data_IF_704640347379
#
_entry.id   IF_704640347379
#
_cell.length_a   1.000
_cell.length_b   1.000
_cell.length_c   1.000
_cell.angle_alpha   90.00
_cell.angle_beta   90.00
_cell.angle_gamma   90.00
#
_symmetry.space_group_name_H-M   'P 1'
#
loop_
_entity.id
_entity.type
_entity.pdbx_description
1 polymer ?
#
# COMPACT_ATOMS: atom_id res chain seq x y z
N UNK A 1 -21.03 36.47 72.68
CA UNK A 1 -19.39 36.04 72.43
C UNK A 1 -19.21 36.97 71.37
N UNK A 2 -18.40 37.40 71.24
CA UNK A 2 -16.85 37.70 70.22
C UNK A 2 -17.04 37.06 69.34
N UNK A 3 -16.36 37.25 68.34
CA UNK A 3 -16.03 38.29 67.80
C UNK A 3 -15.81 38.24 65.96
N UNK A 4 -15.42 39.12 65.23
CA UNK A 4 -14.71 39.66 64.50
C UNK A 4 -14.16 38.84 63.04
N UNK A 5 -13.66 39.38 62.10
CA UNK A 5 -12.96 40.82 60.99
C UNK A 5 -13.79 40.51 59.38
N UNK A 6 -14.00 41.32 59.19
CA UNK A 6 -13.79 42.42 58.58
C UNK A 6 -12.87 41.89 57.11
N UNK A 7 -12.69 42.20 56.00
CA UNK A 7 -12.41 43.96 55.16
C UNK A 7 -12.84 43.62 53.56
N UNK A 8 -13.26 44.29 52.81
CA UNK A 8 -13.28 45.78 53.11
C UNK A 8 -13.40 46.29 51.44
N UNK A 9 -14.60 46.60 50.98
CA UNK A 9 -15.07 48.30 50.89
C UNK A 9 -14.54 49.23 49.60
N UNK A 10 -15.29 49.66 48.69
CA UNK A 10 -15.48 50.36 48.68
C UNK A 10 -15.87 50.72 47.16
N UNK A 11 -16.57 50.76 46.08
CA UNK A 11 -17.16 52.31 45.76
C UNK A 11 -16.65 53.39 45.06
N UNK A 12 -17.32 53.78 43.80
CA UNK A 12 -18.57 53.86 43.57
C UNK A 12 -18.60 54.92 42.32
N UNK A 13 -20.14 54.76 41.69
CA UNK A 13 -20.32 55.65 40.53
C UNK A 13 -20.15 57.34 41.23
N UNK A 14 -19.68 58.38 40.59
CA UNK A 14 -20.10 59.68 40.53
C UNK A 14 -20.16 60.32 38.75
N UNK A 15 -20.84 60.88 38.19
CA UNK A 15 -20.94 61.55 36.72
C UNK A 15 -20.24 62.98 36.87
N UNK A 16 -20.41 63.41 35.23
CA UNK A 16 -20.42 64.64 34.93
C UNK A 16 -19.09 65.83 34.83
N UNK A 17 -18.67 66.06 34.19
CA UNK A 17 -19.15 67.33 33.32
C UNK A 17 -18.23 67.70 31.85
N UNK A 18 -18.26 67.56 31.19
CA UNK A 18 -18.38 68.76 29.94
C UNK A 18 -16.37 68.90 29.58
N UNK A 19 -16.46 68.82 28.29
CA UNK A 19 -15.22 69.11 27.44
C UNK A 19 -15.35 68.33 25.98
N UNK A 20 -15.87 69.48 25.03
CA UNK A 20 -15.23 69.44 23.70
C UNK A 20 -14.66 68.49 22.93
N UNK A 21 -15.34 68.03 21.69
CA UNK A 21 -15.45 67.92 20.44
C UNK A 21 -13.73 67.64 19.60
N UNK A 22 -13.54 66.39 19.63
CA UNK A 22 -12.64 66.09 18.40
C UNK A 22 -13.45 65.12 17.22
N UNK A 23 -13.47 65.32 16.13
CA UNK A 23 -14.11 64.26 15.04
C UNK A 23 -13.01 63.63 14.57
N UNK A 24 -13.08 62.07 14.67
CA UNK A 24 -12.35 60.95 14.59
C UNK A 24 -12.90 60.92 13.78
N UNK A 25 -12.46 60.19 12.12
CA UNK A 25 -13.51 59.29 11.26
C UNK A 25 -13.34 57.99 11.89
N UNK A 26 -14.64 57.30 12.24
CA UNK A 26 -15.19 56.23 12.46
C UNK A 26 -14.71 55.16 11.04
N UNK A 27 -13.81 54.69 10.73
CA UNK A 27 -13.83 53.67 9.91
C UNK A 27 -14.84 52.53 10.20
N UNK A 28 -15.83 52.69 9.51
CA UNK A 28 -17.32 51.88 9.13
C UNK A 28 -16.26 50.39 9.15
N UNK A 29 -16.16 49.74 10.18
CA UNK A 29 -15.30 48.22 9.49
C UNK A 29 -16.78 47.54 9.38
N UNK A 30 -16.91 47.41 8.15
CA UNK A 30 -17.84 46.59 7.57
C UNK A 30 -18.08 45.20 8.77
N UNK A 31 -18.20 44.88 9.63
CA UNK A 31 -18.05 43.12 9.67
C UNK A 31 -17.76 42.33 8.28
N UNK A 32 -17.14 41.79 8.24
CA UNK A 32 -16.85 40.69 6.85
C UNK A 32 -17.65 39.66 7.43
N UNK A 33 -18.34 39.00 6.84
CA UNK A 33 -19.23 37.80 7.47
C UNK A 33 -17.96 36.62 7.21
N UNK A 34 -17.74 36.00 8.26
CA UNK A 34 -16.80 35.00 7.86
C UNK A 34 -17.74 33.91 6.89
N UNK A 35 -17.54 33.54 5.56
CA UNK A 35 -18.32 33.08 4.95
C UNK A 35 -18.53 31.58 5.96
N UNK A 36 -19.96 31.29 6.42
CA UNK A 36 -19.96 30.26 7.14
C UNK A 36 -20.20 28.84 5.82
N UNK A 37 -18.87 28.42 6.24
CA UNK A 37 -18.98 27.03 5.18
C UNK A 37 -19.54 25.67 5.87
N UNK A 38 -20.63 25.56 5.61
CA UNK A 38 -21.72 24.66 6.08
C UNK A 38 -21.06 23.81 5.78
N UNK A 39 -20.70 23.22 6.42
CA UNK A 39 -19.59 21.38 6.69
C UNK A 39 -21.10 20.72 6.60
N UNK A 40 -21.47 20.02 5.61
CA UNK A 40 -22.34 18.56 6.07
C UNK A 40 -21.86 17.73 5.57
N UNK A 41 -21.89 17.00 6.93
CA UNK A 41 -21.47 15.46 6.73
C UNK A 41 -22.60 14.35 5.86
N UNK A 42 -21.84 13.71 5.38
CA UNK A 42 -22.60 12.80 4.49
C UNK A 42 -23.80 12.01 5.23
N UNK A 43 -24.98 12.30 4.79
CA UNK A 43 -26.25 11.50 5.17
C UNK A 43 -26.30 10.06 4.90
N UNK A 44 -26.82 9.77 5.24
CA UNK A 44 -27.09 7.92 5.45
C UNK A 44 -27.66 7.54 3.49
N UNK A 45 -28.55 8.47 3.03
CA UNK A 45 -29.09 8.24 1.88
C UNK A 45 -27.64 8.14 0.61
N UNK A 46 -26.86 9.17 0.74
CA UNK A 46 -25.71 9.59 0.23
C UNK A 46 -24.80 8.30 0.49
N UNK A 47 -24.16 8.01 1.96
CA UNK A 47 -24.09 6.71 1.88
C UNK A 47 -24.23 5.81 1.61
N UNK A 48 -25.62 5.01 1.10
CA UNK A 48 -25.36 4.14 0.24
C UNK A 48 -25.45 4.24 -0.99
N UNK A 49 -25.61 5.34 -1.62
CA UNK A 49 -25.24 5.75 -2.91
C UNK A 49 -23.92 5.43 -3.36
N UNK A 50 -22.92 5.69 -2.57
CA UNK A 50 -21.65 5.95 -2.47
C UNK A 50 -20.94 4.36 -2.53
N UNK A 51 -21.75 3.67 -1.68
CA UNK A 51 -21.38 2.63 -1.51
C UNK A 51 -21.73 1.44 -2.78
N UNK A 52 -22.99 1.97 -3.15
CA UNK A 52 -23.88 1.35 -4.70
C UNK A 52 -22.46 1.51 -5.93
N UNK A 53 -22.43 2.74 -6.06
CA UNK A 53 -21.82 3.38 -6.97
C UNK A 53 -19.99 2.38 -6.72
N UNK A 54 -19.45 1.88 -5.79
CA UNK A 54 -18.12 1.81 -5.65
C UNK A 54 -18.23 0.01 -5.79
N UNK A 55 -19.24 -0.60 -5.73
CA UNK A 55 -19.23 -2.01 -6.12
C UNK A 55 -19.74 -2.15 -7.87
N UNK A 56 -20.42 -1.32 -8.25
CA UNK A 56 -21.01 -0.94 -9.58
C UNK A 56 -19.53 -0.51 -10.34
N UNK A 57 -18.87 0.42 -9.54
CA UNK A 57 -17.80 1.07 -10.55
C UNK A 57 -16.58 -0.16 -10.60
N UNK A 58 -17.03 -1.58 -10.14
CA UNK A 58 -15.34 -2.57 -9.78
C UNK A 58 -16.13 -3.60 -11.06
N UNK A 59 -15.21 -3.45 -12.43
CA UNK A 59 -15.70 -4.88 -13.52
C UNK A 59 -14.37 -5.67 -13.56
N UNK A 60 -14.75 -6.55 -13.79
CA UNK A 60 -13.73 -7.30 -14.41
C UNK A 60 -13.64 -7.09 -15.77
N UNK A 61 -12.40 -7.12 -16.38
CA UNK A 61 -12.52 -6.70 -17.47
C UNK A 61 -11.81 -7.65 -18.59
N UNK A 62 -11.86 -7.85 -20.00
CA UNK A 62 -10.98 -8.67 -20.76
C UNK A 62 -10.16 -7.05 -21.47
N UNK A 63 -9.02 -7.75 -21.57
CA UNK A 63 -7.53 -6.71 -22.07
C UNK A 63 -8.03 -6.99 -23.84
N UNK A 64 -7.87 -5.48 -24.67
CA UNK A 64 -8.23 -5.39 -26.05
C UNK A 64 -6.65 -5.76 -26.71
N UNK A 65 -6.64 -5.82 -27.07
CA UNK A 65 -5.16 -6.19 -28.51
C UNK A 65 -3.63 -5.09 -27.66
N UNK A 66 -3.92 -3.99 -27.98
CA UNK A 66 -3.14 -3.38 -27.65
C UNK A 66 -2.49 -3.26 -25.82
N UNK A 67 -3.19 -3.38 -25.11
CA UNK A 67 -3.31 -3.62 -23.77
C UNK A 67 -2.61 -5.35 -23.70
N UNK A 68 -3.17 -6.21 -24.11
CA UNK A 68 -2.55 -7.54 -24.59
C UNK A 68 -0.97 -7.96 -24.60
N UNK A 69 -1.17 -6.60 -25.75
CA UNK A 69 0.65 -6.74 -26.49
C UNK A 69 1.18 -5.78 -25.07
N UNK A 70 0.82 -4.78 -24.30
CA UNK A 70 1.36 -4.22 -23.45
C UNK A 70 1.49 -5.15 -22.17
N UNK A 71 0.73 -5.58 -21.85
CA UNK A 71 1.02 -7.04 -20.71
C UNK A 71 2.13 -8.31 -20.90
N UNK A 72 2.26 -8.28 -22.56
CA UNK A 72 3.13 -9.24 -23.04
C UNK A 72 4.75 -8.88 -22.38
N UNK A 73 4.91 -7.00 -23.24
CA UNK A 73 5.76 -6.19 -23.01
C UNK A 73 6.42 -6.52 -21.23
N UNK A 74 5.62 -6.21 -20.33
CA UNK A 74 5.32 -6.55 -19.21
C UNK A 74 6.23 -7.51 -18.20
N UNK A 75 5.25 -9.01 -18.83
CA UNK A 75 5.59 -9.61 -18.40
C UNK A 75 7.41 -10.70 -19.07
N UNK A 76 7.64 -10.22 -20.38
CA UNK A 76 8.93 -9.91 -20.57
C UNK A 76 9.87 -9.21 -19.93
N UNK A 77 9.77 -7.94 -19.86
CA UNK A 77 10.60 -7.25 -18.33
C UNK A 77 10.73 -7.79 -17.44
N UNK A 78 9.45 -8.12 -16.78
CA UNK A 78 9.13 -9.18 -15.79
C UNK A 78 10.59 -10.29 -15.31
N UNK A 79 10.37 -11.07 -16.48
CA UNK A 79 11.06 -12.11 -16.41
C UNK A 79 12.63 -12.24 -17.15
N UNK A 80 12.98 -11.00 -17.33
CA UNK A 80 14.30 -11.14 -18.01
C UNK A 80 15.31 -10.42 -16.90
N UNK A 81 15.21 -11.29 -15.83
CA UNK A 81 15.99 -11.19 -14.82
C UNK A 81 17.69 -11.51 -14.59
N UNK A 82 18.27 -12.19 -15.91
CA UNK A 82 19.11 -12.30 -15.70
C UNK A 82 20.07 -11.46 -16.05
N UNK A 83 19.21 -10.06 -16.84
CA UNK A 83 20.43 -9.18 -16.93
C UNK A 83 20.42 -7.91 -16.06
N UNK A 84 19.83 -8.31 -15.14
CA UNK A 84 20.06 -7.67 -13.60
C UNK A 84 21.90 -7.78 -13.52
N UNK A 85 22.26 -9.09 -12.96
CA UNK A 85 23.20 -9.06 -12.74
C UNK A 85 24.42 -8.97 -13.38
N UNK A 86 25.47 -8.60 -13.06
CA UNK A 86 26.63 -7.55 -13.88
C UNK A 86 28.00 -8.27 -13.25
N UNK A 87 28.39 -9.37 -14.12
CA UNK A 87 29.61 -10.24 -13.59
C UNK A 87 30.91 -9.53 -13.63
N UNK A 88 30.81 -8.18 -13.83
CA UNK A 88 32.05 -7.47 -14.11
C UNK A 88 32.56 -6.38 -12.50
N UNK A 89 31.32 -6.51 -12.29
CA UNK A 89 31.24 -5.93 -10.24
C UNK A 89 31.36 -6.80 -9.68
N UNK A 90 32.35 -6.67 -8.91
CA UNK A 90 33.61 -7.28 -7.77
C UNK A 90 32.68 -7.37 -6.47
N UNK A 91 32.40 -6.15 -6.02
CA UNK A 91 31.78 -5.81 -4.85
C UNK A 91 30.30 -5.93 -4.37
N UNK A 92 30.47 -6.40 -3.65
CA UNK A 92 28.68 -7.16 -3.10
C UNK A 92 27.86 -5.77 -3.02
N UNK A 93 28.39 -4.82 -2.45
CA UNK A 93 27.32 -3.54 -2.12
C UNK A 93 26.93 -2.81 -3.58
N UNK A 94 28.43 -2.54 -4.17
CA UNK A 94 28.14 -2.48 -6.03
C UNK A 94 26.92 -2.75 -6.96
N UNK A 95 27.49 -4.04 -6.79
CA UNK A 95 25.91 -5.05 -7.68
C UNK A 95 25.21 -4.71 -7.00
N UNK A 96 25.13 -4.46 -5.64
CA UNK A 96 23.37 -4.50 -5.21
C UNK A 96 22.57 -3.20 -5.20
N UNK A 97 23.56 -2.24 -5.61
CA UNK A 97 23.14 -1.11 -6.15
C UNK A 97 22.77 -0.80 -7.28
N UNK A 98 23.65 -1.62 -8.18
CA UNK A 98 23.27 -1.75 -9.22
C UNK A 98 22.25 -2.31 -9.92
N UNK A 99 22.06 -3.61 -9.18
CA UNK A 99 20.61 -4.50 -9.61
C UNK A 99 19.33 -3.80 -9.39
N UNK A 100 19.43 -2.97 -7.97
CA UNK A 100 18.65 -1.79 -7.45
C UNK A 100 18.09 -0.89 -8.57
N UNK A 101 19.22 0.33 -9.10
CA UNK A 101 18.95 1.03 -10.46
C UNK A 101 18.50 0.19 -11.68
N UNK A 102 18.82 -0.63 -11.99
CA UNK A 102 18.41 -1.61 -12.91
C UNK A 102 16.56 -1.48 -12.72
N UNK A 103 16.63 -2.46 -11.76
CA UNK A 103 14.96 -2.45 -10.99
C UNK A 103 14.46 -1.08 -11.48
N UNK A 104 14.70 -0.12 -10.81
CA UNK A 104 14.15 1.17 -10.82
C UNK A 104 14.46 1.60 -12.45
N UNK A 105 14.99 1.11 -13.45
CA UNK A 105 15.03 1.91 -14.49
C UNK A 105 13.65 1.02 -15.53
N UNK A 106 13.73 -0.24 -15.33
CA UNK A 106 12.28 -1.04 -15.92
C UNK A 106 10.96 -0.59 -15.08
N UNK A 107 10.82 -0.21 -13.93
CA UNK A 107 9.44 -0.03 -13.50
C UNK A 107 9.31 2.17 -13.88
N UNK A 108 10.14 2.44 -14.36
CA UNK A 108 10.36 3.53 -15.07
C UNK A 108 9.70 3.37 -16.59
N UNK A 109 10.54 2.28 -17.38
CA UNK A 109 10.21 2.13 -18.26
C UNK A 109 8.62 1.53 -18.80
N UNK A 110 8.16 0.58 -17.83
CA UNK A 110 7.24 0.39 -17.48
C UNK A 110 6.17 1.27 -17.79
N UNK A 111 5.68 2.19 -16.71
CA UNK A 111 5.25 3.47 -16.38
C UNK A 111 5.19 4.00 -17.95
N UNK A 112 5.71 4.69 -18.80
CA UNK A 112 6.05 4.82 -19.78
C UNK A 112 5.53 3.78 -21.24
N UNK A 113 5.37 2.41 -20.62
CA UNK A 113 4.88 1.67 -21.78
C UNK A 113 3.68 1.59 -21.62
N UNK A 114 2.99 1.93 -20.66
CA UNK A 114 1.72 2.17 -20.02
C UNK A 114 1.07 3.61 -20.42
N UNK A 115 2.03 4.43 -19.96
CA UNK A 115 1.19 5.75 -20.55
C UNK A 115 1.22 5.47 -21.96
N UNK A 116 1.83 5.29 -22.85
CA UNK A 116 2.03 5.28 -24.50
C UNK A 116 0.70 4.32 -24.57
N UNK A 117 0.28 3.41 -24.10
CA UNK A 117 -0.66 2.66 -24.31
C UNK A 117 -2.09 2.92 -23.82
N UNK A 118 -2.20 3.87 -22.78
CA UNK A 118 -3.37 4.68 -22.25
C UNK A 118 -3.78 5.86 -22.14
N UNK A 119 -2.63 6.50 -22.50
CA UNK A 119 -2.54 8.26 -22.37
C UNK A 119 -2.08 8.54 -21.11
N UNK A 120 -1.82 9.82 -20.83
CA UNK A 120 -1.46 10.63 -19.81
C UNK A 120 -2.97 10.70 -18.92
N UNK A 121 -4.01 10.72 -19.77
CA UNK A 121 -5.33 10.91 -18.48
C UNK A 121 -5.75 9.73 -18.14
N UNK A 122 -5.29 8.58 -18.81
CA UNK A 122 -5.74 7.70 -17.56
C UNK A 122 -4.82 6.94 -16.54
N UNK A 123 -4.37 7.91 -15.33
CA UNK A 123 -2.94 7.31 -14.64
C UNK A 123 -3.75 6.14 -13.88
N UNK A 124 -5.23 5.96 -13.54
CA UNK A 124 -5.43 4.68 -12.85
C UNK A 124 -5.03 3.56 -13.31
N UNK A 125 -5.10 3.58 -14.82
CA UNK A 125 -4.78 2.40 -15.52
C UNK A 125 -3.32 2.16 -15.98
N UNK A 126 -2.63 3.31 -15.70
CA UNK A 126 -0.77 3.18 -15.46
C UNK A 126 -0.43 3.01 -14.71
N UNK A 127 -1.34 3.45 -13.46
CA UNK A 127 -0.90 2.51 -11.90
C UNK A 127 -0.93 0.79 -11.77
N UNK A 128 -2.31 0.58 -12.14
CA UNK A 128 -2.84 -0.59 -12.17
C UNK A 128 -2.21 -1.76 -13.04
N UNK A 129 -1.34 -1.14 -14.20
CA UNK A 129 -0.49 -1.92 -15.30
C UNK A 129 0.93 -1.90 -14.39
N UNK A 130 1.71 -0.93 -13.98
CA UNK A 130 2.55 -0.56 -13.15
C UNK A 130 2.49 -1.85 -11.72
N UNK A 131 1.11 -2.14 -11.00
CA UNK A 131 1.13 -2.74 -10.19
C UNK A 131 1.40 -4.01 -11.03
N UNK A 132 0.42 -4.87 -11.80
CA UNK A 132 0.47 -5.91 -12.90
C UNK A 132 1.92 -6.37 -12.98
N UNK A 133 2.84 -5.58 -13.71
CA UNK A 133 4.20 -5.45 -13.46
C UNK A 133 4.65 -6.24 -12.47
N UNK A 134 4.02 -5.34 -10.73
CA UNK A 134 5.00 -5.83 -9.68
C UNK A 134 4.48 -7.08 -9.49
N UNK A 135 3.35 -7.72 -9.99
CA UNK A 135 2.99 -9.26 -9.40
C UNK A 135 3.71 -10.23 -10.66
N UNK A 136 3.85 -9.55 -11.77
CA UNK A 136 4.35 -10.62 -12.62
C UNK A 136 5.70 -10.73 -12.33
N UNK A 137 6.68 -9.54 -11.63
CA UNK A 137 7.68 -9.82 -10.93
C UNK A 137 8.49 -10.43 -9.93
N UNK A 138 7.53 -10.56 -9.36
CA UNK A 138 7.18 -11.48 -7.83
C UNK A 138 6.64 -12.75 -8.77
N UNK A 139 5.83 -13.70 -9.21
CA UNK A 139 5.96 -14.48 -9.80
C UNK A 139 6.95 -15.47 -10.49
N UNK A 140 8.12 -14.27 -11.18
CA UNK A 140 9.29 -14.50 -11.60
C UNK A 140 10.34 -14.98 -10.46
N UNK A 141 10.25 -14.10 -9.99
CA UNK A 141 11.51 -14.38 -8.54
C UNK A 141 11.05 -15.53 -7.87
N UNK A 142 9.89 -15.85 -7.41
CA UNK A 142 9.64 -16.86 -6.88
C UNK A 142 10.11 -18.29 -7.59
N UNK A 143 10.07 -18.18 -8.96
CA UNK A 143 10.29 -19.49 -10.14
C UNK A 143 11.92 -19.40 -10.18
N UNK A 144 12.59 -18.77 -10.37
CA UNK A 144 14.06 -18.52 -10.61
C UNK A 144 14.22 -18.53 -9.36
N UNK A 145 14.20 -18.25 -8.21
CA UNK A 145 14.99 -18.42 -7.03
C UNK A 145 13.59 -19.04 -6.28
N UNK A 146 13.70 -20.17 -6.44
CA UNK A 146 12.27 -20.85 -5.42
C UNK A 146 13.26 -21.35 -3.77
N UNK A 147 14.24 -20.96 -3.80
CA UNK A 147 14.64 -21.14 -2.38
C UNK A 147 14.09 -19.88 -1.15
N UNK A 148 14.20 -18.85 -1.95
CA UNK A 148 14.10 -17.69 -1.33
C UNK A 148 12.84 -16.90 -1.63
N UNK A 149 11.87 -17.68 0.32
CA UNK A 149 10.71 -17.81 0.45
C UNK A 149 10.03 -16.23 0.55
N UNK A 150 10.50 -15.03 0.65
CA UNK A 150 9.88 -13.86 0.48
C UNK A 150 9.00 -13.34 -0.46
N UNK A 151 9.31 -13.63 -1.70
CA UNK A 151 8.23 -13.65 -3.37
C UNK A 151 7.19 -14.20 -2.95
N UNK A 152 7.15 -15.38 -1.96
CA UNK A 152 5.84 -16.45 -2.03
C UNK A 152 4.40 -15.93 -1.43
N UNK A 153 4.69 -15.02 -0.19
CA UNK A 153 3.52 -13.99 0.14
C UNK A 153 3.96 -12.68 -0.69
N UNK A 154 4.50 -12.13 -1.11
CA UNK A 154 4.64 -10.87 -1.52
C UNK A 154 3.51 -10.63 -2.57
N UNK A 155 3.84 -11.60 -3.65
CA UNK A 155 2.73 -11.81 -4.66
C UNK A 155 1.14 -11.74 -3.97
N UNK A 156 0.98 -11.91 -3.34
CA UNK A 156 -0.64 -12.24 -2.55
C UNK A 156 -0.76 -10.54 -1.79
N UNK A 157 -0.40 -10.09 -1.08
CA UNK A 157 -0.01 -8.79 -0.64
C UNK A 157 -0.04 -7.72 -1.57
N UNK A 158 1.26 -8.15 -2.81
CA UNK A 158 0.62 -6.73 -4.27
C UNK A 158 -0.55 -7.16 -4.69
N UNK A 159 -1.45 -8.19 -4.44
CA UNK A 159 -2.39 -8.27 -5.38
C UNK A 159 -3.52 -7.79 -4.47
N UNK A 160 -3.74 -8.10 -2.93
CA UNK A 160 -4.71 -7.23 -2.40
C UNK A 160 -4.33 -5.78 -2.38
N UNK A 161 -3.25 -5.33 -2.51
CA UNK A 161 -2.75 -3.78 -2.37
C UNK A 161 -3.80 -3.09 -3.59
N UNK A 162 -3.49 -4.29 -4.83
CA UNK A 162 -4.19 -3.89 -6.24
C UNK A 162 -5.41 -3.54 -6.04
N UNK A 163 -5.98 -4.55 -5.28
CA UNK A 163 -7.58 -4.31 -5.17
C UNK A 163 -7.93 -2.92 -4.63
N UNK A 164 -7.21 -2.49 -3.64
CA UNK A 164 -6.98 -1.07 -2.74
C UNK A 164 -6.88 -0.44 -3.64
N UNK A 165 -6.28 -0.18 -4.68
CA UNK A 165 -5.97 1.15 -5.64
C UNK A 165 -6.98 1.06 -6.63
N UNK A 166 -7.41 -0.36 -6.44
CA UNK A 166 -9.37 -0.11 -7.68
C UNK A 166 -10.34 0.38 -6.97
N UNK A 167 -10.40 -0.18 -5.26
CA UNK A 167 -11.31 0.74 -4.68
C UNK A 167 -11.48 2.04 -4.17
N UNK A 168 -10.33 2.50 -4.12
CA UNK A 168 -9.91 4.00 -3.78
C UNK A 168 -10.08 4.67 -4.78
N UNK A 169 -9.63 4.41 -6.45
CA UNK A 169 -9.98 5.20 -7.54
C UNK A 169 -11.45 5.44 -7.60
N UNK A 170 -12.56 3.81 -7.46
CA UNK A 170 -13.77 3.32 -7.32
C UNK A 170 -14.30 4.54 -6.39
N UNK A 171 -13.74 4.67 -5.74
CA UNK A 171 -14.13 5.51 -4.57
C UNK A 171 -14.35 6.94 -4.61
N UNK A 172 -12.96 7.58 -5.63
CA UNK A 172 -12.47 8.85 -6.33
C UNK A 172 -14.15 9.30 -6.81
N UNK A 173 -14.62 7.90 -8.09
CA UNK A 173 -15.27 8.78 -9.34
C UNK A 173 -16.91 7.89 -8.49
N UNK A 174 -16.86 7.70 -7.61
CA UNK A 174 -18.39 7.44 -6.83
C UNK A 174 -18.93 8.68 -6.04
N UNK A 175 -17.58 9.43 -5.51
CA UNK A 175 -17.85 10.94 -5.54
C UNK A 175 -18.11 11.99 -6.28
N UNK A 176 -17.81 12.04 -7.67
CA UNK A 176 -17.99 12.89 -8.03
C UNK A 176 -19.53 13.74 -8.90
N UNK A 177 -20.60 13.10 -8.10
CA UNK A 177 -22.10 13.33 -8.31
C UNK A 177 -21.89 14.10 -6.79
N UNK A 178 -21.38 14.43 -5.64
CA UNK A 178 -21.50 14.90 -4.97
C UNK A 178 -20.65 16.46 -4.85
N UNK A 179 -19.80 16.08 -5.87
CA UNK A 179 -19.19 17.42 -6.27
C UNK A 179 -19.78 19.29 -6.63
N UNK A 180 -21.13 18.81 -6.59
CA UNK A 180 -22.40 19.75 -7.53
C UNK A 180 -23.33 19.98 -6.46
N UNK A 181 -23.20 19.96 -5.38
CA UNK A 181 -24.15 19.69 -4.87
C UNK A 181 -24.34 21.22 -3.98
N UNK A 182 -25.10 22.34 -4.54
CA UNK A 182 -26.12 23.40 -4.11
C UNK A 182 -25.39 24.15 -2.67
N UNK A 183 -24.33 24.43 -3.19
CA UNK A 183 -23.41 25.24 -2.16
C UNK A 183 -23.00 24.73 -0.90
N UNK A 184 -22.95 23.30 -0.43
CA UNK A 184 -22.52 22.20 0.28
C UNK A 184 -21.66 21.98 0.24
N UNK A 185 -20.44 22.11 1.15
CA UNK A 185 -19.30 21.59 1.53
C UNK A 185 -19.44 20.45 1.78
N UNK A 186 -19.57 19.30 1.50
CA UNK A 186 -19.78 18.34 2.03
C UNK A 186 -18.15 17.77 2.41
N UNK A 187 -17.81 17.34 3.61
CA UNK A 187 -16.79 16.30 4.45
C UNK A 187 -17.17 15.13 4.24
N UNK A 188 -15.85 14.06 3.81
CA UNK A 188 -15.63 12.70 4.30
C UNK A 188 -14.45 12.62 4.92
N UNK A 189 -14.22 11.93 6.31
CA UNK A 189 -13.38 11.64 6.21
C UNK A 189 -12.23 12.68 7.40
N UNK A 190 -12.68 13.66 7.71
CA UNK A 190 -12.26 15.43 7.48
C UNK A 190 -11.90 16.09 6.63
N UNK A 191 -11.92 15.73 4.88
CA UNK A 191 -11.62 16.20 3.82
C UNK A 191 -12.50 16.93 3.26
N UNK A 192 -12.72 17.87 2.33
CA UNK A 192 -13.60 18.30 1.28
C UNK A 192 -13.71 17.13 0.29
N UNK A 193 -14.32 17.24 -0.43
CA UNK A 193 -15.01 15.97 -1.80
C UNK A 193 -13.06 16.30 -2.93
N UNK A 194 -12.78 17.67 -3.14
CA UNK A 194 -11.83 17.76 -3.90
C UNK A 194 -10.34 17.44 -3.23
N UNK A 195 -9.76 17.71 -2.24
CA UNK A 195 -9.37 17.36 -1.33
C UNK A 195 -8.80 15.66 -0.81
N UNK A 196 -10.21 15.33 -0.59
CA UNK A 196 -10.48 13.60 -0.64
C UNK A 196 -9.62 13.04 -2.15
N UNK A 197 -10.44 13.38 -3.36
CA UNK A 197 -10.18 12.45 -4.42
C UNK A 197 -8.22 13.35 -5.07
N UNK A 198 -7.63 14.37 -4.28
CA UNK A 198 -6.56 14.50 -4.62
C UNK A 198 -5.26 13.39 -4.07
N UNK A 199 -6.11 14.11 -2.45
CA UNK A 199 -5.05 12.51 -1.32
C UNK A 199 -5.09 10.98 -1.79
N UNK A 200 -6.65 10.54 -2.77
CA UNK A 200 -6.53 8.86 -3.08
C UNK A 200 -5.57 9.27 -4.14
N UNK A 201 -6.06 10.01 -4.99
CA UNK A 201 -4.58 9.58 -6.11
C UNK A 201 -2.76 10.31 -5.94
N UNK A 202 -2.51 10.91 -5.17
CA UNK A 202 -1.82 11.33 -4.30
C UNK A 202 -0.87 9.74 -3.61
N UNK A 203 -1.85 9.66 -2.59
CA UNK A 203 -1.32 8.39 -1.65
C UNK A 203 -1.00 6.93 -2.50
N UNK A 204 -2.32 6.63 -3.47
CA UNK A 204 -1.66 5.63 -4.84
C UNK A 204 -0.28 5.86 -5.22
N UNK A 205 -0.33 7.06 -5.63
CA UNK A 205 1.17 7.51 -6.31
C UNK A 205 2.74 6.70 -5.54
N UNK A 206 2.10 7.19 -3.61
CA UNK A 206 2.90 7.06 -3.33
C UNK A 206 3.13 5.55 -2.76
N UNK A 207 1.99 4.51 -2.55
CA UNK A 207 1.95 3.48 -2.40
C UNK A 207 3.01 2.30 -3.24
N UNK A 208 2.40 2.77 -4.89
CA UNK A 208 3.05 2.27 -5.87
C UNK A 208 4.79 2.37 -5.84
N UNK A 209 5.18 3.95 -5.88
CA UNK A 209 6.78 3.71 -5.84
C UNK A 209 7.42 3.21 -4.41
N UNK A 210 6.18 2.71 -2.96
CA UNK A 210 6.86 1.86 -2.21
C UNK A 210 6.61 0.56 -2.29
N UNK A 211 6.07 -0.03 -2.98
CA UNK A 211 6.20 -1.25 -3.85
C UNK A 211 7.56 -1.37 -4.42
N UNK A 212 7.91 -0.30 -5.90
CA UNK A 212 8.81 -0.65 -6.45
C UNK A 212 9.70 -0.70 -5.75
N UNK A 213 10.26 0.44 -4.54
CA UNK A 213 11.43 0.51 -4.18
C UNK A 213 11.03 -0.80 -3.17
N UNK A 214 10.35 -1.73 -2.75
CA UNK A 214 10.52 -3.03 -1.95
C UNK A 214 10.85 -4.00 -3.16
N UNK A 215 10.56 -3.82 -4.79
CA UNK A 215 10.97 -4.98 -5.43
C UNK A 215 12.29 -4.34 -6.13
N UNK A 216 13.08 -2.78 -5.81
CA UNK A 216 14.08 -2.86 -6.27
C UNK A 216 15.02 -3.42 -5.28
N UNK A 217 14.61 -3.40 -3.94
CA UNK A 217 15.52 -3.77 -2.76
C UNK A 217 15.30 -5.32 -2.31
N UNK A 218 14.00 -6.02 -2.13
CA UNK A 218 14.12 -7.08 -1.50
C UNK A 218 13.88 -8.37 -2.82
N UNK A 219 13.75 -7.54 -4.29
CA UNK A 219 13.54 -9.00 -5.23
C UNK A 219 14.79 -8.39 -5.47
N UNK A 220 16.19 -7.08 -5.42
CA UNK A 220 17.22 -7.11 -5.92
C UNK A 220 18.44 -8.27 -4.81
N UNK A 221 17.97 -8.36 -3.50
CA UNK A 221 17.96 -9.60 -2.58
C UNK A 221 18.36 -10.89 -3.62
N UNK A 222 16.89 -10.86 -3.91
CA UNK A 222 16.79 -12.53 -4.26
C UNK A 222 17.73 -12.20 -5.56
N UNK A 223 17.64 -11.35 -6.53
CA UNK A 223 18.78 -11.99 -7.33
C UNK A 223 20.35 -11.91 -6.75
N UNK A 224 20.52 -11.20 -5.81
CA UNK A 224 21.78 -11.79 -5.58
C UNK A 224 22.07 -12.67 -4.74
N UNK A 225 21.34 -13.36 -4.22
CA UNK A 225 21.24 -14.80 -3.63
C UNK A 225 21.53 -15.83 -4.45
N UNK A 226 20.95 -15.72 -5.74
CA UNK A 226 21.37 -16.61 -6.50
C UNK A 226 23.17 -16.84 -7.59
N UNK A 227 23.45 -15.69 -6.69
CA UNK A 227 24.95 -15.62 -7.31
C UNK A 227 25.72 -15.68 -6.29
N UNK A 228 25.67 -14.99 -4.79
CA UNK A 228 26.43 -14.58 -3.94
C UNK A 228 25.94 -16.07 -2.82
N UNK A 229 26.82 -16.53 -1.63
CA UNK A 229 26.69 -17.51 -0.41
C UNK A 229 26.17 -16.37 0.59
N UNK A 230 25.30 -16.92 1.13
CA UNK A 230 24.10 -15.98 1.87
C UNK A 230 25.60 -15.59 3.80
N UNK A 231 26.38 -16.22 3.77
CA UNK A 231 27.11 -15.70 4.46
C UNK A 231 27.89 -14.52 3.87
N UNK A 232 27.94 -14.83 2.99
CA UNK A 232 29.02 -13.57 2.23
C UNK A 232 28.14 -12.19 2.13
N UNK A 233 27.12 -12.77 2.04
CA UNK A 233 25.52 -11.14 1.73
C UNK A 233 25.21 -10.90 3.31
N UNK A 234 25.47 -11.50 4.19
CA UNK A 234 24.96 -11.00 5.57
C UNK A 234 25.95 -9.89 6.06
N UNK A 235 27.58 -10.57 5.64
CA UNK A 235 28.70 -9.66 6.11
C UNK A 235 28.85 -8.60 5.29
N UNK A 236 28.88 -8.42 4.19
CA UNK A 236 29.36 -7.42 2.67
C UNK A 236 28.04 -6.24 2.80
N UNK A 237 26.60 -6.76 3.49
CA UNK A 237 25.49 -6.31 3.33
C UNK A 237 25.11 -5.56 4.64
N UNK A 238 26.04 -5.91 5.72
CA UNK A 238 25.60 -5.52 6.90
C UNK A 238 25.01 -3.90 7.00
N UNK A 239 26.06 -3.02 6.67
CA UNK A 239 25.53 -1.66 6.50
C UNK A 239 24.03 -1.19 6.40
N UNK A 240 23.35 -2.13 5.45
CA UNK A 240 22.06 -1.71 5.13
C UNK A 240 21.29 -1.80 6.27
N UNK A 241 21.69 -2.71 7.45
CA UNK A 241 20.73 -2.96 8.35
C UNK A 241 20.84 -4.68 9.32
N UNK A 242 20.73 -4.19 10.68
CA UNK A 242 20.78 -5.37 11.17
C UNK A 242 19.55 -6.61 11.13
N UNK A 243 18.38 -6.52 10.84
CA UNK A 243 17.65 -7.59 10.21
C UNK A 243 18.04 -7.86 8.44
N UNK A 244 18.54 -6.87 8.02
CA UNK A 244 18.98 -7.58 6.63
C UNK A 244 20.01 -8.91 6.44
N UNK A 245 21.38 -8.36 7.61
CA UNK A 245 22.43 -9.57 7.92
C UNK A 245 21.68 -10.77 8.97
N UNK A 246 20.99 -10.72 9.56
CA UNK A 246 20.27 -11.92 10.31
C UNK A 246 19.22 -12.71 9.34
N UNK A 247 18.58 -12.25 8.51
CA UNK A 247 17.74 -12.33 7.20
C UNK A 247 18.83 -13.11 6.07
N UNK A 248 19.87 -12.59 5.96
CA UNK A 248 20.85 -14.03 5.25
C UNK A 248 21.75 -14.55 6.08
N UNK A 249 21.73 -14.84 7.49
CA UNK A 249 22.10 -16.05 8.34
C UNK A 249 21.54 -17.19 8.19
N UNK A 250 19.81 -16.64 8.57
CA UNK A 250 19.03 -17.65 8.50
C UNK A 250 18.68 -18.20 7.27
N UNK A 251 18.90 -17.28 5.98
CA UNK A 251 18.46 -18.20 4.68
C UNK A 251 19.82 -19.22 4.40
N UNK A 252 20.98 -19.12 5.39
CA UNK A 252 22.21 -19.65 5.14
C UNK A 252 21.65 -20.84 5.72
N UNK A 253 20.94 -21.05 6.84
CA UNK A 253 20.81 -21.88 7.30
C UNK A 253 19.67 -22.79 6.78
N UNK A 254 18.64 -22.37 6.01
CA UNK A 254 17.50 -22.95 4.58
C UNK A 254 18.61 -23.27 4.22
N UNK A 255 19.27 -22.63 3.43
CA UNK A 255 20.14 -23.30 2.40
C UNK A 255 20.84 -24.47 2.58
N UNK A 256 21.55 -24.34 3.55
CA UNK A 256 22.68 -25.74 4.08
C UNK A 256 21.30 -27.01 4.51
N UNK A 257 20.43 -26.62 5.14
CA UNK A 257 19.12 -27.55 5.14
C UNK A 257 18.77 -27.92 3.73
N UNK A 258 18.11 -27.36 2.91
CA UNK A 258 18.10 -27.91 1.50
C UNK A 258 19.34 -28.65 0.64
N UNK A 259 20.41 -28.26 0.89
CA UNK A 259 21.41 -29.15 0.25
C UNK A 259 21.29 -30.28 1.01
N UNK A 260 21.54 -30.31 2.33
CA UNK A 260 20.91 -31.55 2.92
C UNK A 260 19.49 -32.39 2.96
N UNK A 261 18.68 -32.17 2.80
CA UNK A 261 17.21 -32.92 2.89
C UNK A 261 16.28 -32.52 1.93
N UNK A 262 16.95 -31.69 0.71
CA UNK A 262 16.11 -31.22 -0.46
C UNK A 262 15.07 -30.15 0.19
N UNK A 263 14.83 -29.21 -1.28
CA UNK A 263 13.66 -28.42 -0.75
C UNK A 263 12.37 -28.27 -0.43
N UNK A 264 12.21 -29.71 -0.70
CA UNK A 264 10.97 -29.96 -0.34
C UNK A 264 10.93 -30.54 1.36
N UNK A 265 11.37 -30.54 1.92
CA UNK A 265 11.94 -30.97 3.24
C UNK A 265 10.77 -29.97 4.29
N UNK A 266 9.77 -30.44 5.08
CA UNK A 266 9.41 -29.60 6.16
C UNK A 266 10.13 -28.62 6.60
N UNK A 267 11.27 -29.21 7.38
CA UNK A 267 12.70 -28.56 8.00
C UNK A 267 13.16 -27.33 7.07
N UNK A 268 13.46 -27.17 5.79
CA UNK A 268 13.88 -26.42 5.34
C UNK A 268 13.16 -25.36 5.08
N UNK A 269 11.51 -25.68 4.62
CA UNK A 269 10.11 -24.65 4.54
C UNK A 269 10.21 -23.75 5.59
N UNK A 270 10.49 -24.60 7.01
CA UNK A 270 10.49 -23.73 7.89
C UNK A 270 11.43 -22.90 7.89
N UNK A 271 12.56 -22.98 8.21
CA UNK A 271 13.57 -22.17 7.84
C UNK A 271 13.80 -21.14 6.85
N UNK A 272 13.10 -21.07 5.93
CA UNK A 272 13.09 -20.52 4.68
C UNK A 272 12.04 -19.17 5.37
N UNK A 273 11.07 -19.65 6.08
CA UNK A 273 10.41 -19.16 6.27
C UNK A 273 10.36 -17.93 7.31
N UNK A 274 11.13 -18.32 8.07
CA UNK A 274 12.05 -17.61 9.31
C UNK A 274 12.63 -16.49 8.46
N UNK A 275 13.66 -17.07 7.67
CA UNK A 275 14.55 -15.69 6.72
C UNK A 275 13.39 -14.92 5.98
N UNK A 276 12.29 -15.39 5.71
CA UNK A 276 11.75 -14.44 4.54
C UNK A 276 10.88 -13.41 5.93
N UNK A 277 10.61 -14.05 6.70
CA UNK A 277 9.77 -12.92 8.26
C UNK A 277 10.89 -12.03 8.16
N UNK A 278 12.34 -11.99 8.41
CA UNK A 278 13.51 -11.60 9.03
C UNK A 278 13.83 -10.39 7.61
N UNK A 279 13.43 -10.71 6.88
CA UNK A 279 13.41 -9.77 4.90
C UNK A 279 12.04 -8.74 5.14
N UNK A 280 11.16 -9.10 5.38
CA UNK A 280 9.68 -8.72 5.56
C UNK A 280 9.71 -7.68 6.68
N UNK A 281 10.69 -7.92 7.75
CA UNK A 281 10.70 -7.15 8.89
C UNK A 281 11.96 -5.93 8.52
N UNK A 282 13.05 -6.45 8.00
CA UNK A 282 13.67 -5.40 6.61
C UNK A 282 13.04 -4.56 5.88
N UNK A 283 12.11 -5.28 5.38
CA UNK A 283 11.49 -4.37 4.03
C UNK A 283 10.35 -2.99 5.06
N UNK A 284 9.70 -3.84 6.35
CA UNK A 284 8.66 -2.43 6.73
C UNK A 284 9.18 -1.30 7.57
N UNK A 285 10.61 -1.38 8.17
CA UNK A 285 11.62 -0.87 8.73
C UNK A 285 12.24 0.43 7.76
N UNK A 286 13.27 -0.67 6.66
CA UNK A 286 13.62 0.32 6.10
C UNK A 286 13.32 1.22 4.68
N UNK A 287 12.11 0.32 4.07
CA UNK A 287 11.89 0.49 2.65
C UNK A 287 10.47 1.18 2.71
N UNK A 288 9.44 1.16 3.78
CA UNK A 288 7.89 1.10 4.05
C UNK A 288 8.05 2.13 4.97
N UNK A 289 8.55 1.97 5.90
CA UNK A 289 8.14 3.33 6.95
C UNK A 289 8.49 4.67 6.63
N UNK A 290 9.52 5.07 6.19
CA UNK A 290 9.71 6.28 5.01
C UNK A 290 8.28 6.76 4.54
N UNK A 291 7.85 5.61 3.48
CA UNK A 291 6.45 6.09 2.44
C UNK A 291 5.45 6.33 4.01
N UNK A 292 5.47 5.51 5.14
CA UNK A 292 3.78 5.20 6.20
C UNK A 292 4.60 6.76 7.34
N UNK A 293 5.64 7.24 7.43
CA UNK A 293 5.59 8.71 7.72
C UNK A 293 5.11 9.88 7.36
N UNK A 294 5.18 9.52 6.04
CA UNK A 294 4.78 11.05 5.19
C UNK A 294 2.97 11.58 5.97
N UNK A 295 3.37 12.61 6.25
CA UNK A 295 1.73 13.32 6.58
C UNK A 295 0.39 12.94 5.30
N UNK A 296 0.73 12.58 4.19
CA UNK A 296 -0.08 12.15 3.32
C UNK A 296 -0.34 10.85 3.42
N UNK A 297 0.35 10.01 3.83
CA UNK A 297 -0.32 8.77 4.12
C UNK A 297 -1.31 8.78 5.49
N UNK A 298 -1.00 9.20 6.42
CA UNK A 298 -1.70 9.31 7.74
C UNK A 298 -3.28 9.88 6.98
N UNK A 299 -2.87 10.69 6.44
CA UNK A 299 -4.78 11.11 5.85
C UNK A 299 -5.37 9.95 5.22
N UNK A 300 -4.21 9.56 4.07
CA UNK A 300 -5.22 8.08 3.17
C UNK A 300 -5.14 7.27 4.58
N UNK A 301 -4.70 7.02 5.66
CA UNK A 301 -5.20 6.01 6.78
C UNK A 301 -6.57 6.33 7.04
N UNK A 302 -6.67 7.56 7.32
CA UNK A 302 -8.61 8.16 7.71
C UNK A 302 -9.34 7.78 6.80
N UNK A 303 -9.01 7.80 5.21
CA UNK A 303 -9.83 7.71 3.54
C UNK A 303 -10.31 5.75 4.10
N UNK A 304 -8.98 4.71 4.46
CA UNK A 304 -8.91 3.54 4.07
C UNK A 304 -10.27 3.14 5.81
N UNK A 305 -9.86 3.89 6.93
CA UNK A 305 -10.76 3.99 8.28
C UNK A 305 -12.35 4.11 7.89
N UNK A 306 -12.81 5.20 7.12
CA UNK A 306 -13.90 5.53 6.51
C UNK A 306 -14.26 4.37 5.64
N UNK A 307 -13.70 3.90 4.29
CA UNK A 307 -14.19 2.51 3.63
C UNK A 307 -14.62 1.72 4.72
N UNK A 308 -13.76 1.24 5.30
CA UNK A 308 -13.80 0.08 6.28
C UNK A 308 -15.59 0.29 6.89
N UNK A 309 -15.27 1.54 7.52
CA UNK A 309 -16.80 1.47 8.46
C UNK A 309 -18.21 1.97 7.42
N UNK A 310 -17.84 2.06 5.95
CA UNK A 310 -18.71 1.96 4.66
C UNK A 310 -19.65 0.63 4.76
N UNK A 311 -18.58 -0.81 4.80
CA UNK A 311 -19.16 -1.92 4.69
C UNK A 311 -19.60 -2.52 5.31
N UNK A 312 -19.34 -2.70 6.43
CA UNK A 312 -18.79 -3.79 7.88
C UNK A 312 -17.97 -4.33 7.30
N UNK A 313 -17.02 -3.40 7.06
CA UNK A 313 -15.20 -4.10 7.13
C UNK A 313 -14.56 -5.12 5.67
N UNK A 314 -15.45 -4.27 4.63
CA UNK A 314 -15.57 -4.72 3.49
C UNK A 314 -14.73 -4.41 2.35
N UNK A 315 -14.52 -3.12 2.63
CA UNK A 315 -14.37 -1.95 1.94
C UNK A 315 -13.28 -1.66 1.95
N UNK A 316 -11.72 -2.11 1.80
CA UNK A 316 -10.75 -1.39 2.81
C UNK A 316 -9.45 -2.32 2.98
N UNK A 317 -8.72 -1.76 3.66
CA UNK A 317 -7.04 -2.59 3.88
C UNK A 317 -7.03 -2.86 5.04
N UNK A 318 -7.55 -4.15 5.51
CA UNK A 318 -6.94 -4.26 6.97
C UNK A 318 -5.78 -5.22 7.50
N UNK A 319 -4.95 -5.38 6.50
CA UNK A 319 -3.93 -6.30 6.88
C UNK A 319 -4.28 -8.02 6.57
N UNK A 320 -6.08 -7.98 6.15
CA UNK A 320 -6.13 -9.42 5.73
C UNK A 320 -5.34 -9.92 3.96
N UNK A 321 -4.63 -11.04 3.96
CA UNK A 321 -4.39 -11.39 2.91
C UNK A 321 -5.01 -12.27 1.93
N UNK A 322 -5.68 -11.90 0.96
CA UNK A 322 -6.59 -12.71 -0.27
C UNK A 322 -5.46 -13.46 -1.33
N UNK A 323 -5.50 -14.64 -1.04
CA UNK A 323 -4.84 -15.81 -1.65
C UNK A 323 -5.93 -16.22 -3.03
N UNK A 324 -5.77 -15.40 -3.82
CA UNK A 324 -6.50 -16.33 -5.53
C UNK A 324 -6.73 -14.96 -6.19
N UNK A 325 -7.04 -15.30 -7.49
CA UNK A 325 -6.53 -13.92 -8.52
C UNK A 325 -7.36 -12.38 -8.63
N UNK A 326 -8.37 -12.49 -8.14
CA UNK A 326 -9.58 -11.59 -8.40
C UNK A 326 -10.59 -11.62 -6.84
N UNK A 327 -10.21 -10.91 -5.86
CA UNK A 327 -11.26 -10.54 -4.46
C UNK A 327 -12.26 -10.39 -5.28
N UNK A 328 -13.25 -9.62 -6.27
CA UNK A 328 -14.46 -9.04 -6.51
C UNK A 328 -14.84 -9.81 -7.59
N UNK A 329 -14.33 -11.45 -7.85
CA UNK A 329 -14.97 -12.40 -8.94
C UNK A 329 -14.85 -13.83 -7.99
N UNK A 330 -15.63 -13.84 -6.47
CA UNK A 330 -15.63 -14.68 -5.40
C UNK A 330 -16.40 -16.20 -5.76
N UNK A 331 -18.07 -16.02 -6.69
CA UNK A 331 -19.12 -16.64 -7.03
C UNK A 331 -18.15 -17.68 -7.57
N UNK A 332 -16.97 -18.01 -8.26
CA UNK A 332 -16.30 -19.09 -9.20
C UNK A 332 -15.02 -19.85 -9.07
N UNK A 333 -14.49 -19.36 -7.93
CA UNK A 333 -12.74 -19.86 -7.99
C UNK A 333 -12.83 -20.10 -6.12
N UNK A 334 -12.26 -21.07 -5.67
CA UNK A 334 -12.10 -21.25 -4.40
C UNK A 334 -10.95 -20.09 -4.42
N UNK A 335 -11.34 -19.73 -2.94
CA UNK A 335 -10.01 -18.70 -2.05
C UNK A 335 -9.76 -18.55 -0.89
N UNK A 336 -8.49 -18.34 -0.52
CA UNK A 336 -8.37 -18.12 1.15
C UNK A 336 -8.13 -16.82 1.86
N UNK A 337 -8.32 -16.56 2.62
CA UNK A 337 -8.13 -14.88 3.53
C UNK A 337 -6.98 -15.93 4.76
N UNK A 338 -5.92 -15.38 4.57
CA UNK A 338 -4.92 -15.02 6.17
C UNK A 338 -5.76 -13.80 6.63
N UNK A 339 -6.58 -13.87 7.75
CA UNK A 339 -6.66 -13.20 8.43
C UNK A 339 -5.62 -12.23 9.10
N UNK A 340 -5.56 -10.96 9.49
CA UNK A 340 -4.69 -10.19 9.94
C UNK A 340 -4.75 -10.79 11.84
N UNK A 341 -3.84 -10.22 12.64
CA UNK A 341 -3.76 -10.73 13.83
C UNK A 341 -4.79 -9.12 14.71
N UNK A 342 -5.65 -10.19 15.40
CA UNK A 342 -6.67 -9.08 16.11
C UNK A 342 -6.14 -7.83 16.86
N UNK A 343 -5.18 -8.02 17.77
CA UNK A 343 -4.28 -6.91 17.70
C UNK A 343 -3.20 -5.67 16.85
N UNK A 344 -3.35 -6.30 15.64
CA UNK A 344 -2.99 -5.85 14.60
C UNK A 344 -3.70 -4.91 13.57
N UNK A 345 -4.27 -4.17 13.62
CA UNK A 345 -5.62 -3.55 13.12
C UNK A 345 -5.09 -1.77 12.57
N UNK A 346 -3.52 -1.46 12.81
CA UNK A 346 -3.18 -0.43 12.12
C UNK A 346 -1.95 -0.42 11.68
N UNK A 347 -2.35 -0.07 10.19
CA UNK A 347 -1.10 -0.38 8.80
C UNK A 347 -0.30 1.12 8.65
N UNK A 348 -0.35 1.68 9.84
CA UNK A 348 0.35 2.70 9.85
C UNK A 348 1.72 2.17 11.16
N UNK A 349 0.96 1.69 11.87
CA UNK A 349 1.98 0.97 12.97
C UNK A 349 3.17 -0.07 12.43
N UNK A 350 4.13 0.30 12.45
CA UNK A 350 5.18 -0.40 12.02
C UNK A 350 5.31 -2.18 12.74
N UNK A 351 5.14 -1.96 14.16
CA UNK A 351 4.51 -3.33 14.88
C UNK A 351 3.63 -4.10 13.91
N UNK A 352 2.46 -3.51 13.97
CA UNK A 352 1.42 -4.50 13.18
C UNK A 352 1.80 -4.46 12.33
N UNK A 353 2.53 -3.79 11.12
CA UNK A 353 2.29 -4.44 9.39
C UNK A 353 3.64 -5.42 9.65
N UNK A 354 4.70 -5.49 10.84
CA UNK A 354 5.73 -6.59 11.09
C UNK A 354 4.48 -7.99 11.66
N UNK A 355 3.83 -8.05 12.48
CA UNK A 355 2.72 -8.78 12.75
C UNK A 355 2.10 -9.59 11.83
N UNK A 356 1.50 -8.84 10.83
CA UNK A 356 1.13 -9.14 9.80
C UNK A 356 1.62 -9.86 8.87
N UNK A 357 2.92 -9.27 8.33
CA UNK A 357 3.70 -10.28 7.76
C UNK A 357 3.79 -11.62 8.15
N UNK A 358 4.89 -11.12 9.37
CA UNK A 358 5.32 -12.73 10.36
C UNK A 358 3.75 -13.57 10.32
N UNK A 359 2.77 -13.26 10.17
CA UNK A 359 1.60 -14.09 10.30
C UNK A 359 1.16 -14.48 8.91
N UNK A 360 1.07 -13.77 7.78
CA UNK A 360 1.31 -14.09 6.47
C UNK A 360 2.26 -15.40 5.81
N UNK A 361 3.30 -15.37 6.31
CA UNK A 361 4.51 -15.93 6.00
C UNK A 361 4.43 -17.19 6.64
N UNK A 362 3.82 -17.64 8.28
CA UNK A 362 3.51 -18.59 8.29
C UNK A 362 2.34 -19.44 7.80
N UNK A 363 1.04 -19.02 7.74
CA UNK A 363 -0.04 -19.17 7.54
C UNK A 363 0.12 -20.04 5.78
N UNK A 364 0.70 -19.13 5.67
CA UNK A 364 1.07 -19.80 3.65
C UNK A 364 1.99 -20.76 4.00
N UNK A 365 2.92 -20.94 4.79
CA UNK A 365 3.50 -21.84 4.31
C UNK A 365 3.08 -23.74 5.15
N UNK A 366 1.78 -22.89 6.03
CA UNK A 366 1.21 -23.90 6.72
C UNK A 366 0.42 -24.71 5.72
N UNK A 367 -0.37 -23.74 5.09
CA UNK A 367 -1.36 -24.54 3.82
C UNK A 367 -0.57 -24.66 2.42
N UNK A 368 0.96 -24.15 2.02
CA UNK A 368 1.54 -24.59 0.86
C UNK A 368 1.40 -26.11 1.15
N UNK A 369 1.39 -26.76 2.63
CA UNK A 369 2.22 -27.74 3.10
C UNK A 369 0.83 -28.71 3.43
N UNK A 370 -0.32 -28.12 3.48
CA UNK A 370 -1.65 -28.98 3.61
C UNK A 370 -2.22 -29.51 1.66
N UNK A 371 -2.21 -30.69 2.00
CA UNK A 371 -2.80 -31.36 0.53
C UNK A 371 -4.18 -30.78 0.27
N UNK A 372 -5.02 -29.62 1.03
CA UNK A 372 -6.12 -29.45 0.02
C UNK A 372 -5.87 -28.02 -0.83
N UNK A 373 -4.89 -27.03 0.11
CA UNK A 373 -5.02 -26.15 -0.56
C UNK A 373 -3.62 -25.98 -1.56
N UNK A 374 -2.32 -26.69 -0.77
CA UNK A 374 -0.69 -26.86 -1.67
C UNK A 374 -0.93 -26.90 -3.23
N UNK A 375 -2.16 -27.34 -3.83
CA UNK A 375 -2.00 -27.89 -5.23
C UNK A 375 -3.01 -26.62 -6.37
N UNK A 376 -3.51 -25.23 -5.50
CA UNK A 376 -3.91 -24.49 -5.78
C UNK A 376 -3.48 -23.10 -5.93
N UNK A 377 -2.32 -22.47 -4.69
CA UNK A 377 -0.98 -21.79 -4.28
C UNK A 377 -0.76 -21.41 -5.50
N UNK A 378 0.04 -22.25 -6.19
CA UNK A 378 0.79 -22.29 -6.97
C UNK A 378 -0.06 -21.94 -8.71
N UNK A 379 -0.79 -22.32 -8.83
CA UNK A 379 -1.61 -22.15 -9.93
C UNK A 379 -2.69 -20.15 -9.90
N UNK A 380 -2.84 -19.97 -8.65
CA UNK A 380 -3.27 -18.69 -8.31
C UNK A 380 -1.95 -17.60 -8.54
N UNK A 381 -0.99 -18.15 -8.44
CA UNK A 381 0.56 -17.13 -7.84
C UNK A 381 1.33 -16.89 -9.68
N UNK A 382 0.44 -18.41 -10.40
CA UNK A 382 1.01 -18.04 -11.77
C UNK A 382 0.02 -17.31 -12.77
N UNK A 383 -1.73 -17.66 -12.21
CA UNK A 383 -2.56 -16.86 -12.89
C UNK A 383 -1.90 -15.47 -12.75
N UNK A 384 -1.81 -14.88 -11.65
CA UNK A 384 -1.58 -13.31 -11.43
C UNK A 384 -0.37 -12.79 -11.97
N UNK A 385 0.02 -13.66 -11.81
CA UNK A 385 1.91 -13.42 -12.61
C UNK A 385 1.94 -13.45 -14.41
N UNK A 386 0.76 -13.82 -14.61
CA UNK A 386 0.08 -14.12 -16.22
C UNK A 386 -0.23 -12.64 -16.32
N UNK A 387 -0.62 -11.70 -15.46
CA UNK A 387 -2.16 -11.12 -15.56
C UNK A 387 -3.42 -11.11 -15.74
N UNK A 388 -3.86 -12.19 -15.09
CA UNK A 388 -5.44 -12.80 -15.24
C UNK A 388 -5.74 -11.83 -13.69
N UNK A 389 -7.23 -11.87 -13.95
CA UNK A 389 -8.02 -11.88 -13.20
C UNK A 389 -7.90 -10.18 -12.71
N UNK A 390 -7.58 -9.65 -13.87
CA UNK A 390 -7.71 -7.71 -13.70
C UNK A 390 -8.88 -7.27 -13.61
N UNK A 391 -9.32 -6.17 -12.57
CA UNK A 391 -10.16 -5.26 -12.50
C UNK A 391 -9.80 -3.63 -12.91
N UNK A 392 -10.93 -3.67 -13.36
CA UNK A 392 -10.77 -2.06 -14.07
C UNK A 392 -11.57 -1.25 -13.08
N UNK A 393 -10.97 0.04 -11.97
CA UNK A 393 -12.11 1.14 -11.71
C UNK A 393 -12.94 1.39 -12.33
N UNK A 394 -14.35 1.57 -13.05
CA UNK A 394 -14.86 1.94 -14.12
C UNK A 394 -15.78 2.94 -13.75
N UNK A 395 -15.89 4.15 -14.44
CA UNK A 395 -16.50 5.61 -13.40
C UNK A 395 -16.24 6.63 -14.41
N UNK A 396 -16.60 8.10 -14.93
CA UNK A 396 -16.21 8.73 -15.78
C UNK A 396 -14.73 9.82 -14.95
N UNK A 397 -14.01 9.09 -15.92
CA UNK A 397 -12.59 10.09 -16.39
C UNK A 397 -11.70 9.28 -17.02
#
# INVERSE_FOLDING_TARGET
MKTKHSSTLKSLLVACTLGMSSISAISISIPSYAASSNVTQVNAAQLAKITLNLKTNLAQRNLNSAEKNLYQQLYNIANNQTALYDPTIRSVPQQYENIRTKIHQQFATVRQLAIITYGQQSPQKVLLATNAFILMYYDALSRNNPKFFWANLGVFVANDVRSNYALTYSLSNALDPLNVTDGKNIVIAGMSIPTLQATISQANNELIQGQSSVMADIGGLSVMHQHYDSTRLAQELSAYGANLSQAFQLQKIADDEALRSGVNSAKFKKLATDAAISFGIHEQEKILQPMWDKPLMRDFSKINDFMLTLSLENLGLRGDIFIGVNKFKLIFTPYLIIRAPISATNLANLQDRIAIARNGFIVLNEWKQNILYAPWIPVYQSQIGKGDGLYQPVGAR
#
